data_IF_453516435089
#
_entry.id   IF_453516435089
#
_cell.length_a   1.000
_cell.length_b   1.000
_cell.length_c   1.000
_cell.angle_alpha   90.00
_cell.angle_beta   90.00
_cell.angle_gamma   90.00
#
_symmetry.space_group_name_H-M   'P 1'
#
loop_
_entity.id
_entity.type
_entity.pdbx_description
1 polymer ?
#
# COMPACT_ATOMS: atom_id res chain seq x y z
N UNK A 1 -32.26 -3.22 5.01
CA UNK A 1 -31.89 -3.74 3.53
C UNK A 1 -30.67 -3.43 3.77
N UNK A 2 -29.98 -4.67 3.38
CA UNK A 2 -29.05 -5.48 3.48
C UNK A 2 -27.94 -4.12 2.45
N UNK A 3 -26.34 -3.53 3.02
CA UNK A 3 -25.61 -2.73 2.07
C UNK A 3 -24.51 -3.36 0.99
N UNK A 4 -24.66 -5.01 0.71
CA UNK A 4 -23.75 -5.72 0.16
C UNK A 4 -23.92 -6.92 0.46
N UNK A 5 -24.20 -7.98 -0.54
CA UNK A 5 -23.98 -9.55 -0.48
C UNK A 5 -22.91 -10.03 -0.50
N UNK A 6 -23.53 -11.06 0.40
CA UNK A 6 -21.81 -12.18 1.13
C UNK A 6 -21.13 -12.64 -0.47
N UNK A 7 -21.25 -13.11 -1.70
CA UNK A 7 -21.40 -12.89 -2.92
C UNK A 7 -20.67 -11.87 -3.10
N UNK A 8 -20.94 -10.83 -3.24
CA UNK A 8 -20.44 -9.81 -3.84
C UNK A 8 -19.18 -9.60 -2.98
N UNK A 9 -18.93 -9.83 -2.00
CA UNK A 9 -17.62 -9.56 -1.22
C UNK A 9 -16.81 -11.12 -1.92
N UNK A 10 -17.17 -11.58 -1.58
CA UNK A 10 -16.74 -13.31 -2.01
C UNK A 10 -16.07 -13.45 -3.56
N UNK A 11 -16.88 -13.04 -4.46
CA UNK A 11 -16.19 -12.79 -5.64
C UNK A 11 -15.41 -11.54 -6.16
N UNK A 12 -15.07 -10.65 -5.43
CA UNK A 12 -14.24 -9.49 -5.29
C UNK A 12 -13.07 -9.55 -4.63
N UNK A 13 -13.42 -11.28 -3.68
CA UNK A 13 -12.06 -11.75 -2.94
C UNK A 13 -11.44 -11.19 -1.71
N UNK A 14 -12.65 -10.07 -0.77
CA UNK A 14 -12.49 -9.30 0.14
C UNK A 14 -12.05 -10.21 1.34
N UNK A 15 -12.42 -11.44 1.23
CA UNK A 15 -11.90 -12.82 2.04
C UNK A 15 -10.54 -13.15 2.62
N UNK A 16 -9.45 -12.89 1.30
CA UNK A 16 -8.84 -13.08 1.44
C UNK A 16 -7.40 -12.26 2.22
N UNK A 17 -7.10 -12.55 3.53
CA UNK A 17 -6.03 -11.72 4.18
C UNK A 17 -4.00 -12.29 3.97
N UNK A 18 -3.80 -11.98 4.85
CA UNK A 18 -2.34 -12.14 4.80
C UNK A 18 -2.10 -13.34 5.08
N UNK A 19 -0.58 -13.94 4.60
CA UNK A 19 0.24 -15.07 4.75
C UNK A 19 0.06 -15.49 6.59
N UNK A 20 0.28 -16.31 6.53
CA UNK A 20 0.31 -16.58 8.60
C UNK A 20 1.20 -15.90 9.38
N UNK A 21 2.70 -15.69 8.58
CA UNK A 21 3.74 -15.34 9.21
C UNK A 21 3.65 -13.70 9.47
N UNK A 22 3.01 -13.17 8.39
CA UNK A 22 2.54 -11.42 8.73
C UNK A 22 1.40 -11.65 9.52
N UNK A 23 0.57 -12.41 10.11
CA UNK A 23 -1.04 -11.51 10.68
C UNK A 23 0.07 -10.28 12.26
N UNK A 24 -1.26 -9.68 12.37
CA UNK A 24 -1.04 -9.66 14.18
C UNK A 24 -2.24 -10.02 14.95
N UNK A 25 -1.63 -10.84 15.99
CA UNK A 25 -2.35 -11.17 16.72
C UNK A 25 -3.72 -10.53 17.63
N UNK A 26 -3.77 -9.10 17.52
CA UNK A 26 -5.06 -8.78 17.56
C UNK A 26 -6.05 -8.68 16.78
N UNK A 27 -5.84 -9.24 15.45
CA UNK A 27 -6.57 -9.20 14.19
C UNK A 27 -7.40 -10.48 14.72
N UNK A 28 -7.55 -11.57 15.10
CA UNK A 28 -7.51 -12.68 15.51
C UNK A 28 -9.10 -12.98 15.77
N UNK A 29 -9.96 -11.72 16.32
CA UNK A 29 -11.55 -11.89 16.16
C UNK A 29 -12.30 -11.67 14.83
N UNK A 30 -11.40 -11.02 13.70
CA UNK A 30 -11.97 -11.17 12.36
C UNK A 30 -11.58 -11.77 11.47
N UNK A 31 -10.26 -13.21 12.28
CA UNK A 31 -10.04 -14.39 11.43
C UNK A 31 -11.19 -15.22 11.02
N UNK A 32 -11.36 -15.99 10.65
CA UNK A 32 -12.29 -17.05 10.23
C UNK A 32 -11.29 -18.37 10.23
N UNK A 33 -11.32 -18.54 9.73
CA UNK A 33 -9.48 -19.76 9.53
C UNK A 33 -8.62 -19.61 8.92
N UNK A 34 -7.53 -20.53 8.87
CA UNK A 34 -6.25 -20.38 7.87
C UNK A 34 -6.11 -21.43 7.43
N UNK A 35 -5.82 -20.89 5.85
CA UNK A 35 -6.09 -21.98 4.40
C UNK A 35 -4.57 -22.01 3.85
N UNK A 36 -4.16 -22.91 3.61
CA UNK A 36 -3.49 -22.75 2.42
C UNK A 36 -2.01 -22.08 2.58
N UNK A 37 -2.05 -21.53 4.35
CA UNK A 37 -1.28 -20.62 4.44
C UNK A 37 -0.86 -18.84 4.57
N UNK A 38 -2.53 -18.76 3.90
CA UNK A 38 -3.21 -17.44 4.12
C UNK A 38 -4.36 -17.51 5.43
N UNK A 39 -4.80 -16.68 6.30
CA UNK A 39 -5.85 -16.26 6.83
C UNK A 39 -6.85 -15.76 5.96
N UNK A 40 -8.31 -16.21 6.40
CA UNK A 40 -9.45 -15.94 5.62
C UNK A 40 -10.43 -15.20 6.78
N UNK A 41 -10.43 -14.10 6.37
CA UNK A 41 -11.27 -13.39 7.04
C UNK A 41 -12.65 -13.57 7.00
N UNK A 42 -13.48 -13.13 7.99
CA UNK A 42 -14.65 -13.88 8.48
C UNK A 42 -15.67 -12.10 7.76
N UNK A 43 -16.43 -12.42 6.71
CA UNK A 43 -16.82 -12.02 5.86
C UNK A 43 -18.56 -11.26 6.81
N UNK A 44 -18.89 -12.01 7.74
CA UNK A 44 -20.22 -11.83 8.88
C UNK A 44 -19.63 -10.35 9.23
N UNK A 45 -18.51 -10.37 10.12
CA UNK A 45 -17.82 -9.07 10.63
C UNK A 45 -17.36 -8.22 9.90
N UNK A 46 -17.11 -8.40 8.63
CA UNK A 46 -17.28 -7.26 7.55
C UNK A 46 -18.46 -6.48 6.69
N UNK A 47 -19.17 -7.63 7.02
CA UNK A 47 -20.71 -6.49 6.54
C UNK A 47 -20.64 -5.71 7.66
N UNK A 48 -20.76 -6.19 9.03
CA UNK A 48 -21.48 -5.52 10.26
C UNK A 48 -20.23 -4.53 10.32
N UNK A 49 -18.86 -4.50 10.82
CA UNK A 49 -18.14 -3.27 10.57
C UNK A 49 -18.15 -2.21 9.30
N UNK A 50 -18.39 -2.26 7.97
CA UNK A 50 -19.26 -1.98 6.95
C UNK A 50 -20.44 -1.04 7.03
N UNK A 51 -21.30 -1.89 7.65
CA UNK A 51 -22.98 -1.38 8.20
C UNK A 51 -22.24 0.02 9.21
N UNK A 52 -22.25 -0.55 10.16
CA UNK A 52 -21.70 0.45 11.14
C UNK A 52 -20.89 1.76 10.36
N UNK A 53 -19.56 1.53 9.46
CA UNK A 53 -18.99 2.70 9.17
C UNK A 53 -20.06 3.49 8.41
N UNK A 54 -20.58 2.89 7.33
CA UNK A 54 -21.41 3.47 6.19
C UNK A 54 -22.51 4.24 6.97
N UNK A 55 -23.08 3.92 7.97
CA UNK A 55 -24.13 4.61 8.95
C UNK A 55 -23.20 6.12 9.06
N UNK A 56 -22.07 5.88 10.06
CA UNK A 56 -21.44 7.15 10.48
C UNK A 56 -20.84 7.30 9.18
N UNK A 57 -20.17 7.34 8.22
CA UNK A 57 -20.26 8.36 6.64
C UNK A 57 -20.96 8.71 6.38
N UNK A 58 -22.40 8.65 6.20
CA UNK A 58 -23.27 9.04 6.13
C UNK A 58 -23.69 10.04 7.13
N UNK A 59 -24.32 10.07 7.86
CA UNK A 59 -24.21 10.92 8.80
C UNK A 59 -23.34 12.36 8.82
N UNK A 60 -22.12 11.82 9.23
CA UNK A 60 -20.63 13.13 8.88
C UNK A 60 -20.94 13.94 6.90
N UNK A 61 -21.56 13.03 6.22
CA UNK A 61 -21.73 13.48 5.28
C UNK A 61 -22.84 14.59 5.00
N UNK A 62 -23.86 14.02 5.90
CA UNK A 62 -25.34 14.93 6.22
C UNK A 62 -24.58 16.12 6.82
N UNK A 63 -24.03 16.55 7.87
CA UNK A 63 -24.02 17.21 8.36
C UNK A 63 -22.84 18.21 7.86
N UNK A 64 -22.87 17.97 6.12
CA UNK A 64 -21.88 18.88 5.42
C UNK A 64 -20.44 18.56 5.73
N UNK A 65 -19.98 17.41 6.25
CA UNK A 65 -18.35 16.86 6.45
C UNK A 65 -17.60 17.18 5.73
N UNK A 66 -16.40 17.36 5.52
CA UNK A 66 -15.55 16.73 4.54
C UNK A 66 -14.45 15.46 4.46
N UNK A 67 -14.19 15.01 3.94
CA UNK A 67 -13.75 13.39 4.26
C UNK A 67 -12.81 13.32 3.05
N UNK A 68 -11.39 12.72 3.86
CA UNK A 68 -10.54 12.66 3.24
C UNK A 68 -10.05 11.23 2.99
N UNK A 69 -9.86 10.78 1.72
CA UNK A 69 -9.26 9.30 0.97
C UNK A 69 -7.96 9.32 1.38
N UNK A 70 -7.37 8.25 1.96
CA UNK A 70 -5.88 8.07 1.76
C UNK A 70 -5.77 6.27 1.30
N UNK A 71 -4.19 6.89 0.83
CA UNK A 71 -3.94 5.02 0.32
C UNK A 71 -2.79 5.44 -0.91
N UNK A 72 -1.71 5.30 -0.15
CA UNK A 72 -0.52 5.29 -1.00
C UNK A 72 -0.15 3.67 -1.27
N UNK A 73 -0.48 2.38 -1.62
CA UNK A 73 -0.28 1.34 -2.07
C UNK A 73 -0.94 1.61 -3.36
N UNK A 74 0.30 1.31 -4.38
CA UNK A 74 0.04 1.39 -5.69
C UNK A 74 -1.53 0.48 -6.04
N UNK A 75 -1.94 -0.04 -5.45
CA UNK A 75 -3.30 -0.81 -6.16
C UNK A 75 -4.56 0.33 -5.63
N UNK A 76 -3.97 0.73 -4.57
CA UNK A 76 -5.49 1.93 -4.31
C UNK A 76 -5.24 3.17 -4.61
N UNK A 77 -3.81 3.49 -5.19
CA UNK A 77 -3.47 5.04 -5.89
C UNK A 77 -5.02 5.28 -6.89
N UNK A 78 -5.22 4.25 -8.07
CA UNK A 78 -6.28 4.87 -8.60
C UNK A 78 -7.72 4.76 -8.80
N UNK A 79 -8.07 4.20 -7.77
CA UNK A 79 -9.19 3.23 -6.99
C UNK A 79 -9.62 5.25 -5.70
N UNK A 80 -8.78 5.33 -5.30
CA UNK A 80 -8.97 6.51 -4.13
C UNK A 80 -9.00 7.74 -5.02
N UNK A 81 -8.18 7.98 -6.68
CA UNK A 81 -8.69 9.12 -7.12
C UNK A 81 -10.21 9.31 -7.57
N UNK A 82 -10.34 7.86 -8.21
CA UNK A 82 -11.94 7.72 -9.18
C UNK A 82 -13.30 7.83 -8.07
N UNK A 83 -12.75 7.29 -7.46
CA UNK A 83 -13.56 7.44 -5.90
C UNK A 83 -14.15 9.03 -4.85
N UNK A 84 -12.72 9.15 -4.69
CA UNK A 84 -12.80 10.35 -3.87
C UNK A 84 -13.45 11.74 -5.10
N UNK A 85 -13.22 11.78 -6.56
CA UNK A 85 -13.60 12.71 -7.56
C UNK A 85 -15.01 12.67 -7.51
N UNK A 86 -15.24 10.98 -7.79
CA UNK A 86 -16.93 10.45 -7.82
C UNK A 86 -17.57 11.24 -6.63
N UNK A 87 -17.19 11.34 -5.25
CA UNK A 87 -18.17 11.59 -4.16
C UNK A 87 -17.77 12.98 -3.95
N UNK A 88 -16.81 13.69 -4.59
CA UNK A 88 -16.09 15.24 -4.49
C UNK A 88 -15.63 15.24 -3.02
N UNK A 89 -14.70 14.15 -2.61
CA UNK A 89 -14.10 14.05 -1.33
C UNK A 89 -12.68 14.91 -1.69
N UNK A 90 -11.99 14.39 -1.11
CA UNK A 90 -10.48 15.55 -0.83
C UNK A 90 -9.52 13.64 -0.97
N UNK A 91 -8.34 13.98 -1.32
CA UNK A 91 -7.61 12.55 -1.65
C UNK A 91 -5.88 12.80 -1.43
N UNK A 92 -5.28 11.94 -0.73
CA UNK A 92 -3.99 11.47 -0.63
C UNK A 92 -3.86 9.94 -1.09
N UNK A 93 -3.12 9.97 -2.64
CA UNK A 93 -2.97 8.81 -3.25
C UNK A 93 -1.26 8.67 -3.40
N UNK A 94 -0.12 9.33 -3.17
CA UNK A 94 1.06 8.68 -3.42
C UNK A 94 1.80 8.92 -2.48
N UNK A 95 1.75 9.89 -1.54
CA UNK A 95 3.13 9.38 -0.26
C UNK A 95 2.29 10.63 0.67
N UNK A 96 1.86 10.08 2.26
CA UNK A 96 1.54 10.92 3.14
C UNK A 96 3.05 12.14 3.44
N UNK A 97 2.53 12.97 3.51
CA UNK A 97 3.59 13.79 4.05
C UNK A 97 3.79 13.82 5.36
N UNK A 98 4.07 13.61 6.42
CA UNK A 98 4.27 14.17 7.72
C UNK A 98 3.57 15.59 7.79
N UNK A 99 3.11 15.67 8.99
CA UNK A 99 2.27 17.27 9.25
C UNK A 99 1.14 17.64 8.44
N UNK A 100 0.57 16.40 7.89
CA UNK A 100 -0.24 17.29 6.59
C UNK A 100 -1.75 17.44 7.19
N UNK A 101 -1.78 16.78 8.56
CA UNK A 101 -2.61 17.54 9.52
C UNK A 101 -2.35 18.09 10.51
N UNK A 102 -1.67 17.71 11.14
CA UNK A 102 -0.91 18.66 12.52
C UNK A 102 -0.31 19.58 11.94
N UNK A 103 0.07 19.79 10.82
CA UNK A 103 0.93 20.73 10.50
C UNK A 103 0.67 21.43 9.17
N UNK A 104 -1.25 21.80 9.46
CA UNK A 104 -1.78 21.90 7.96
C UNK A 104 -1.50 23.33 7.62
N UNK A 105 -1.35 24.35 8.51
CA UNK A 105 -0.66 25.97 7.63
C UNK A 105 0.72 25.81 6.70
N UNK A 106 1.24 24.74 7.46
CA UNK A 106 2.20 24.74 6.24
C UNK A 106 1.94 23.81 5.13
N UNK A 107 1.07 23.23 5.53
CA UNK A 107 0.87 22.07 3.83
C UNK A 107 -0.06 23.22 3.19
N UNK A 108 -0.96 24.15 3.76
CA UNK A 108 -1.32 25.41 2.95
C UNK A 108 -0.65 26.48 2.07
N UNK A 109 0.47 26.09 2.91
CA UNK A 109 1.73 27.80 2.16
C UNK A 109 2.18 26.99 0.77
N UNK A 110 2.42 25.36 1.20
CA UNK A 110 2.79 24.84 -0.15
C UNK A 110 1.51 24.52 -1.12
N UNK A 111 0.60 24.32 -1.04
CA UNK A 111 -0.86 24.69 -1.72
C UNK A 111 -0.91 26.21 -2.41
N UNK A 112 -0.31 26.87 -1.70
CA UNK A 112 -0.67 28.55 -2.24
C UNK A 112 0.55 28.73 -3.31
N UNK A 113 1.59 27.87 -3.00
CA UNK A 113 3.02 27.42 -3.93
C UNK A 113 2.86 27.35 -5.03
N UNK A 114 1.80 26.32 -5.22
CA UNK A 114 1.46 25.16 -6.35
C UNK A 114 0.77 26.13 -7.02
N UNK A 115 -0.84 26.52 -6.82
CA UNK A 115 -1.85 27.39 -7.19
C UNK A 115 -0.89 28.77 -7.97
N UNK A 116 -0.15 29.43 -7.23
CA UNK A 116 1.13 30.35 -8.09
C UNK A 116 1.75 30.21 -9.27
N UNK A 117 1.87 29.53 -9.02
CA UNK A 117 3.08 28.21 -10.30
C UNK A 117 2.25 28.39 -11.63
N UNK A 118 1.52 27.33 -11.18
CA UNK A 118 -0.26 27.56 -11.90
C UNK A 118 -0.60 28.57 -12.96
N UNK A 119 -1.11 29.84 -11.74
CA UNK A 119 -1.20 30.89 -12.43
C UNK A 119 -0.14 31.23 -13.57
N UNK A 120 1.25 31.93 -12.50
CA UNK A 120 2.57 32.17 -13.46
C UNK A 120 2.10 31.50 -14.83
N UNK A 121 2.09 30.48 -14.96
CA UNK A 121 2.15 29.11 -16.75
C UNK A 121 0.63 29.92 -17.31
N UNK A 122 -0.49 30.06 -16.39
CA UNK A 122 -1.69 30.62 -17.07
C UNK A 122 -1.51 31.69 -17.68
N UNK A 123 -0.88 32.41 -17.17
CA UNK A 123 -0.76 34.22 -17.61
C UNK A 123 0.41 34.16 -18.22
N UNK A 124 1.50 33.37 -18.31
CA UNK A 124 2.09 33.51 -19.19
C UNK A 124 3.92 34.62 -18.43
N UNK A 125 3.50 34.85 -17.25
CA UNK A 125 4.61 35.60 -16.87
C UNK A 125 5.73 34.36 -16.23
N UNK A 126 5.73 33.64 -16.36
CA UNK A 126 6.64 32.38 -16.53
C UNK A 126 8.10 32.38 -17.18
N UNK A 127 7.51 33.12 -18.32
CA UNK A 127 7.87 33.39 -19.68
C UNK A 127 9.74 34.40 -19.86
N UNK A 128 9.02 35.57 -18.13
CA UNK A 128 10.15 36.73 -17.53
C UNK A 128 11.61 36.01 -17.04
N UNK A 129 11.57 34.23 -16.70
CA UNK A 129 12.46 34.10 -15.82
C UNK A 129 13.65 33.12 -17.13
N UNK A 130 14.83 32.89 -16.94
CA UNK A 130 15.56 32.56 -17.74
C UNK A 130 15.10 30.96 -18.28
N UNK A 131 15.37 30.01 -19.00
CA UNK A 131 14.87 28.50 -19.21
C UNK A 131 15.32 28.17 -18.18
N UNK A 132 16.78 27.71 -17.73
CA UNK A 132 16.82 27.22 -16.24
C UNK A 132 16.13 26.95 -15.52
N UNK A 133 15.34 28.12 -14.83
CA UNK A 133 14.53 28.24 -13.71
C UNK A 133 13.51 27.79 -14.15
N UNK A 134 12.41 28.57 -15.35
CA UNK A 134 11.31 27.69 -15.63
C UNK A 134 11.42 25.89 -15.45
N UNK A 135 12.34 25.34 -15.87
CA UNK A 135 12.79 23.84 -15.49
C UNK A 135 12.39 23.39 -14.32
N UNK A 136 13.24 24.09 -13.33
CA UNK A 136 13.00 23.87 -11.68
C UNK A 136 11.84 24.20 -11.31
N UNK A 137 10.94 25.34 -11.52
CA UNK A 137 9.95 25.84 -11.04
C UNK A 137 8.60 24.86 -11.81
N UNK A 138 8.96 24.55 -13.29
CA UNK A 138 8.14 23.03 -13.65
C UNK A 138 8.19 21.82 -12.68
N UNK A 139 9.54 21.93 -12.50
CA UNK A 139 9.87 20.22 -11.44
C UNK A 139 9.20 20.45 -10.04
N UNK A 140 9.23 21.63 -9.74
CA UNK A 140 8.55 21.76 -8.46
C UNK A 140 7.25 21.83 -8.35
N UNK A 141 6.97 22.21 -9.24
CA UNK A 141 4.89 22.02 -9.70
C UNK A 141 4.66 21.04 -9.85
N UNK A 142 5.30 19.94 -10.45
CA UNK A 142 4.99 18.93 -10.45
C UNK A 142 5.25 17.72 -9.39
N UNK A 143 5.87 18.15 -9.03
CA UNK A 143 5.84 17.44 -7.63
C UNK A 143 5.17 17.87 -6.18
N UNK A 144 5.25 19.58 -6.31
CA UNK A 144 3.89 19.54 -5.87
C UNK A 144 2.15 19.39 -6.15
N UNK A 145 1.96 19.07 -7.34
CA UNK A 145 0.39 18.59 -7.68
C UNK A 145 0.78 17.23 -7.30
N UNK A 146 1.57 15.95 -7.61
CA UNK A 146 1.98 15.00 -7.04
C UNK A 146 1.25 14.48 -5.71
N UNK A 147 1.62 15.03 -4.78
CA UNK A 147 1.79 14.48 -3.27
C UNK A 147 0.37 15.87 -2.62
N UNK A 148 0.04 16.70 -3.13
CA UNK A 148 -0.65 17.75 -2.60
C UNK A 148 -1.98 18.21 -3.87
N UNK A 149 -2.27 17.66 -5.16
CA UNK A 149 -3.44 18.02 -6.21
C UNK A 149 -4.40 17.26 -5.42
N UNK A 150 -4.78 16.80 -4.91
CA UNK A 150 -6.04 15.77 -4.13
C UNK A 150 -6.96 16.61 -2.95
N UNK A 151 -6.02 17.55 -2.38
CA UNK A 151 -6.35 18.36 -1.30
C UNK A 151 -5.73 19.84 -1.73
N UNK A 152 -5.89 20.60 -2.88
CA UNK A 152 -5.49 21.64 -2.87
C UNK A 152 -6.95 22.47 -2.83
N UNK A 153 -7.71 22.15 -2.95
CA UNK A 153 -9.32 22.75 -2.76
C UNK A 153 -9.62 22.97 -1.23
N UNK A 154 -8.52 21.82 -0.11
CA UNK A 154 -9.59 21.96 1.05
C UNK A 154 -8.59 23.28 1.63
N UNK A 155 -9.71 24.11 2.51
CA UNK A 155 -9.78 24.98 2.98
C UNK A 155 -9.57 24.78 4.83
N UNK A 156 -10.27 23.77 5.21
CA UNK A 156 -10.13 23.29 6.54
C UNK A 156 -9.78 22.19 6.71
N UNK A 157 -9.42 21.47 8.10
CA UNK A 157 -8.75 20.05 8.01
C UNK A 157 -9.82 19.16 7.71
N UNK A 158 -9.89 18.09 7.39
CA UNK A 158 -11.27 17.03 6.85
C UNK A 158 -11.86 16.69 8.40
N UNK A 159 -13.54 15.92 8.63
CA UNK A 159 -13.98 15.81 9.25
C UNK A 159 -14.35 14.48 9.32
N UNK A 160 -13.47 13.84 8.32
CA UNK A 160 -12.73 12.20 8.47
C UNK A 160 -11.99 11.83 7.61
N UNK A 161 -11.26 10.70 7.96
CA UNK A 161 -10.66 10.14 6.85
C UNK A 161 -10.26 8.30 6.87
N UNK A 162 -10.33 8.13 5.66
CA UNK A 162 -11.07 6.80 5.26
C UNK A 162 -9.07 6.61 4.85
N UNK A 163 -8.81 5.67 5.17
CA UNK A 163 -7.18 4.92 5.06
C UNK A 163 -7.71 3.78 4.39
N UNK A 164 -6.71 3.28 3.46
CA UNK A 164 -6.60 2.07 2.48
C UNK A 164 -5.98 0.83 3.22
N UNK A 165 -4.95 1.08 4.21
CA UNK A 165 -4.16 0.30 4.53
C UNK A 165 -2.84 1.23 6.20
N UNK A 166 -4.21 1.36 6.94
CA UNK A 166 -3.81 1.65 8.35
C UNK A 166 -2.30 1.07 8.46
N UNK A 167 -1.52 0.38 8.52
CA UNK A 167 -0.65 -0.04 8.66
C UNK A 167 0.80 0.78 7.69
N UNK A 168 0.57 1.18 6.57
CA UNK A 168 1.35 1.52 5.41
C UNK A 168 1.08 2.89 6.00
N UNK A 169 -0.05 3.65 6.14
CA UNK A 169 -0.32 5.01 6.33
C UNK A 169 -0.23 4.97 7.71
N UNK A 170 0.23 4.50 8.52
CA UNK A 170 0.45 4.44 9.92
C UNK A 170 0.63 6.25 10.28
N UNK A 171 1.39 7.30 10.04
CA UNK A 171 1.07 8.39 10.10
C UNK A 171 0.17 9.29 10.09
N UNK A 172 -0.78 8.91 8.83
CA UNK A 172 -1.82 9.37 8.70
C UNK A 172 -2.99 9.30 10.19
N UNK A 173 -2.72 7.83 9.94
CA UNK A 173 -3.97 7.16 11.30
C UNK A 173 -3.80 8.10 13.13
N UNK A 174 -1.90 8.52 12.62
CA UNK A 174 -1.74 8.79 13.99
C UNK A 174 -1.88 10.56 14.39
N UNK A 175 -1.70 10.99 13.13
CA UNK A 175 -1.93 12.46 13.09
C UNK A 175 -3.47 12.90 13.25
N UNK A 176 -4.47 11.55 12.49
CA UNK A 176 -5.81 12.00 12.63
C UNK A 176 -6.38 11.84 13.98
N UNK A 177 -6.06 10.60 14.58
CA UNK A 177 -6.26 10.85 16.42
C UNK A 177 -5.97 11.93 17.00
N UNK A 178 -4.50 12.16 16.43
CA UNK A 178 -3.84 13.34 17.54
C UNK A 178 -5.26 14.83 17.61
N UNK A 179 -5.92 14.61 16.41
CA UNK A 179 -7.15 16.20 16.31
C UNK A 179 -8.29 15.51 16.37
N UNK A 180 -8.48 14.24 17.04
CA UNK A 180 -9.54 13.64 17.02
C UNK A 180 -10.47 13.75 16.21
N UNK A 181 -9.75 13.50 15.09
CA UNK A 181 -10.51 13.11 13.42
C UNK A 181 -10.75 11.62 13.52
N UNK A 182 -12.15 11.09 13.34
CA UNK A 182 -12.76 9.46 13.22
C UNK A 182 -12.33 8.97 12.10
N UNK A 183 -11.49 8.33 12.10
CA UNK A 183 -10.48 7.01 11.08
C UNK A 183 -11.04 5.94 10.74
N UNK A 184 -11.80 5.69 9.87
CA UNK A 184 -12.06 4.85 9.13
C UNK A 184 -11.11 4.06 8.04
N UNK A 185 -10.90 2.06 8.27
CA UNK A 185 -9.43 1.87 7.93
C UNK A 185 -10.13 0.73 7.41
N UNK A 186 -9.69 0.52 6.48
CA UNK A 186 -9.35 -1.23 6.16
C UNK A 186 -8.29 -2.29 6.65
N UNK A 187 -9.03 -2.82 7.49
CA UNK A 187 -8.18 -3.74 8.51
C UNK A 187 -7.83 -5.35 7.62
N UNK A 188 -6.91 -5.19 7.04
CA UNK A 188 -6.13 -6.30 6.82
C UNK A 188 -5.62 -7.57 8.25
N UNK A 189 -5.30 -8.61 7.66
CA UNK A 189 -4.60 -9.47 8.89
C UNK A 189 -3.46 -9.42 9.51
N UNK A 190 -2.88 -7.97 8.96
CA UNK A 190 -1.52 -7.72 9.11
C UNK A 190 -1.18 -6.03 10.25
N UNK A 191 -2.65 -6.04 10.04
CA UNK A 191 -2.94 -4.30 11.10
C UNK A 191 -3.61 -4.74 12.27
N UNK A 192 -3.20 -4.01 13.21
CA UNK A 192 -4.11 -3.77 14.49
C UNK A 192 -5.24 -2.75 14.16
N UNK A 193 -6.72 -3.71 14.51
CA UNK A 193 -7.73 -2.98 14.89
C UNK A 193 -7.90 -1.74 15.36
N UNK A 194 -7.50 -1.68 16.81
CA UNK A 194 -7.16 -0.96 17.78
C UNK A 194 -6.77 0.52 17.10
N UNK A 195 -6.29 0.25 16.02
CA UNK A 195 -5.10 1.41 15.30
C UNK A 195 -6.21 2.50 15.01
N UNK A 196 -7.63 2.01 14.46
CA UNK A 196 -8.41 2.97 13.55
C UNK A 196 -10.09 2.52 14.57
N UNK A 197 -10.65 3.43 14.53
CA UNK A 197 -12.32 3.94 14.92
C UNK A 197 -13.22 2.70 14.71
N UNK A 198 -13.05 2.86 12.92
CA UNK A 198 -13.94 1.84 12.30
C UNK A 198 -12.90 0.99 11.63
N UNK A 199 -12.62 0.03 12.28
CA UNK A 199 -11.86 -1.05 11.56
C UNK A 199 -12.78 -2.15 10.93
N UNK A 200 -12.77 -2.37 9.83
CA UNK A 200 -13.36 -2.69 8.41
C UNK A 200 -12.46 -4.09 8.03
N UNK A 201 -12.35 -5.03 8.36
CA UNK A 201 -11.97 -6.35 8.63
C UNK A 201 -11.93 -6.64 6.86
N UNK A 202 -11.50 -6.58 5.71
CA UNK A 202 -11.26 -6.47 4.40
C UNK A 202 -9.49 -6.36 4.04
N UNK A 203 -9.61 -7.33 2.84
CA UNK A 203 -8.34 -7.65 1.82
C UNK A 203 -7.83 -5.98 1.19
N UNK A 204 -6.88 -5.48 1.97
CA UNK A 204 -6.26 -4.74 1.34
C UNK A 204 -5.19 -4.23 0.09
N UNK A 205 -5.17 -5.66 -0.42
CA UNK A 205 -3.98 -5.80 -1.62
C UNK A 205 -4.58 -5.95 -3.47
N UNK A 206 -5.91 -6.58 -2.91
CA UNK A 206 -6.68 -6.99 -3.76
C UNK A 206 -7.14 -5.61 -4.79
N UNK A 207 -7.10 -5.27 -5.89
CA UNK A 207 -7.51 -4.02 -6.53
C UNK A 207 -9.02 -4.50 -6.66
N UNK A 208 -9.13 -5.56 -6.61
CA UNK A 208 -11.36 -5.52 -6.80
C UNK A 208 -12.08 -5.40 -5.47
N UNK A 209 -11.27 -6.21 -4.08
CA UNK A 209 -11.68 -5.85 -2.99
C UNK A 209 -11.63 -4.25 -2.77
N UNK A 210 -10.38 -3.74 -2.61
CA UNK A 210 -10.12 -2.13 -2.59
C UNK A 210 -11.32 -1.30 -3.60
N UNK A 211 -11.82 -1.99 -4.79
CA UNK A 211 -12.52 -0.84 -5.10
C UNK A 211 -14.07 -1.36 -4.73
N UNK A 212 -14.58 -2.20 -4.41
CA UNK A 212 -15.72 -2.71 -4.18
C UNK A 212 -15.60 -1.97 -2.57
N UNK A 213 -15.09 -2.07 -1.76
CA UNK A 213 -14.84 -1.21 -0.59
C UNK A 213 -14.83 0.22 -0.52
N UNK A 214 -13.79 0.90 -1.45
CA UNK A 214 -13.99 2.29 -1.22
C UNK A 214 -15.17 2.98 -2.24
N UNK A 215 -15.37 2.25 -2.94
CA UNK A 215 -16.90 2.35 -3.45
C UNK A 215 -18.24 2.03 -2.65
N UNK A 216 -18.38 1.19 -2.11
CA UNK A 216 -19.40 1.29 -0.64
C UNK A 216 -19.21 2.32 0.64
N UNK A 217 -17.98 3.14 0.72
CA UNK A 217 -17.62 4.09 1.20
C UNK A 217 -18.19 5.22 0.80
N UNK A 218 -17.51 5.25 -0.46
CA UNK A 218 -18.12 6.45 -1.07
C UNK A 218 -19.54 6.73 -1.59
N UNK A 219 -20.35 5.40 -1.74
CA UNK A 219 -21.38 5.65 -1.68
C UNK A 219 -22.73 6.17 -0.56
N UNK A 220 -21.90 5.77 0.65
CA UNK A 220 -21.72 6.41 1.69
C UNK A 220 -22.05 8.23 1.70
N UNK A 221 -21.36 8.90 1.34
CA UNK A 221 -20.72 10.30 1.22
C UNK A 221 -22.26 10.79 -0.16
N UNK A 222 -21.84 10.15 -1.39
CA UNK A 222 -23.03 10.13 -2.68
C UNK A 222 -24.32 10.09 -1.53
N UNK A 223 -24.67 9.35 -1.05
CA UNK A 223 -26.37 8.87 -0.63
C UNK A 223 -26.63 10.20 0.16
N UNK A 224 -26.09 10.95 0.96
CA UNK A 224 -26.09 12.00 1.97
C UNK A 224 -25.83 13.09 1.10
N UNK A 225 -25.69 13.28 -0.21
CA UNK A 225 -25.41 13.90 -0.77
C UNK A 225 -26.58 14.47 -1.88
N UNK A 226 -27.58 13.09 -1.73
CA UNK A 226 -28.66 12.38 -2.98
C UNK A 226 -28.14 12.24 -4.55
N UNK A 227 -26.67 11.61 -4.51
CA UNK A 227 -26.71 11.05 -5.50
C UNK A 227 -26.54 9.86 -6.05
N UNK A 228 -26.37 9.12 -7.20
CA UNK A 228 -26.61 7.47 -7.62
C UNK A 228 -25.61 6.92 -7.06
N UNK A 229 -26.06 6.02 -6.25
CA UNK A 229 -25.00 4.79 -6.22
C UNK A 229 -25.03 3.85 -6.66
N UNK A 230 -23.57 3.39 -6.87
CA UNK A 230 -22.64 2.68 -7.77
C UNK A 230 -23.07 0.86 -7.11
N UNK A 231 -22.62 0.70 -5.30
CA UNK A 231 -22.37 -0.87 -5.46
C UNK A 231 -23.65 -0.62 -4.07
N UNK A 232 -23.83 -0.06 -3.47
CA UNK A 232 -24.74 -0.26 -2.32
C UNK A 232 -26.45 -0.49 -3.00
N UNK A 233 -26.49 -1.22 -1.97
CA UNK A 233 -28.12 -1.52 -1.85
C UNK A 233 -28.62 -2.20 -3.28
N UNK A 234 -27.98 -3.19 -4.10
CA UNK A 234 -28.32 -3.59 -5.66
C UNK A 234 -29.15 -4.88 -5.51
N UNK A 235 -29.99 -4.76 -5.17
CA UNK A 235 -31.17 -5.65 -5.53
C UNK A 235 -30.95 -7.14 -5.93
N UNK A 236 -29.90 -7.11 -7.26
CA UNK A 236 -30.09 -8.76 -7.91
C UNK A 236 -29.01 -9.38 -7.14
N UNK A 237 -28.35 -8.75 -6.13
CA UNK A 237 -27.26 -9.71 -5.26
C UNK A 237 -27.84 -10.77 -4.55
N UNK A 238 -28.83 -10.15 -3.33
CA UNK A 238 -29.59 -10.58 -2.40
C UNK A 238 -30.33 -12.28 -2.13
N UNK A 239 -30.85 -12.55 -2.95
CA UNK A 239 -31.64 -13.90 -3.66
C UNK A 239 -30.59 -15.11 -3.30
N UNK A 240 -29.13 -15.54 -3.54
CA UNK A 240 -28.44 -16.19 -3.38
C UNK A 240 -27.31 -15.75 -2.11
N UNK A 241 -27.87 -15.63 -1.19
CA UNK A 241 -26.56 -15.10 0.47
C UNK A 241 -25.73 -16.84 0.44
N UNK A 242 -24.59 -16.86 0.11
CA UNK A 242 -23.67 -17.72 0.20
C UNK A 242 -23.41 -17.64 2.01
N UNK A 243 -22.88 -18.91 2.46
CA UNK A 243 -22.69 -19.49 3.16
C UNK A 243 -21.00 -19.57 3.81
N UNK A 244 -20.55 -18.90 4.72
CA UNK A 244 -19.11 -18.94 5.18
C UNK A 244 -18.71 -20.51 4.61
N UNK A 245 -19.33 -21.35 4.67
CA UNK A 245 -18.96 -22.95 4.66
C UNK A 245 -18.42 -22.88 3.32
N UNK A 246 -19.73 -21.96 2.39
CA UNK A 246 -19.24 -21.80 0.83
C UNK A 246 -18.52 -21.36 0.29
N UNK A 247 -17.70 -20.33 1.18
CA UNK A 247 -16.28 -19.31 0.66
C UNK A 247 -15.21 -20.33 1.18
N UNK A 248 -15.64 -21.40 1.72
CA UNK A 248 -14.23 -22.07 1.81
C UNK A 248 -13.98 -23.06 0.77
N UNK A 249 -15.64 -23.63 0.86
CA UNK A 249 -15.26 -24.63 -0.63
C UNK A 249 -14.51 -23.56 -1.84
N UNK A 250 -15.08 -22.47 -2.07
CA UNK A 250 -14.65 -21.68 -3.18
C UNK A 250 -13.23 -21.85 -3.59
N UNK A 251 -12.04 -21.36 -1.75
CA UNK A 251 -11.15 -21.11 -1.70
C UNK A 251 -10.37 -22.74 -2.11
N UNK A 252 -11.12 -23.53 -1.50
CA UNK A 252 -10.30 -24.69 -1.87
C UNK A 252 -10.20 -25.14 -3.69
N UNK A 253 -11.28 -24.83 -4.31
CA UNK A 253 -11.06 -24.81 -5.92
C UNK A 253 -10.20 -24.29 -6.38
N UNK A 254 -10.63 -22.67 -5.82
CA UNK A 254 -9.36 -21.76 -6.74
C UNK A 254 -7.83 -22.24 -6.31
N UNK A 255 -7.68 -22.21 -5.05
CA UNK A 255 -6.32 -23.05 -4.44
C UNK A 255 -6.41 -24.25 -5.89
N UNK A 256 -6.42 -24.96 -5.78
CA UNK A 256 -6.88 -26.08 -6.63
C UNK A 256 -5.95 -25.93 -8.08
N UNK A 257 -6.88 -25.02 -8.34
CA UNK A 257 -6.76 -24.51 -10.09
C UNK A 257 -6.01 -23.67 -9.96
N UNK A 258 -4.89 -23.19 -9.33
CA UNK A 258 -4.11 -22.10 -9.26
C UNK A 258 -2.85 -23.22 -9.29
N UNK A 259 -2.78 -24.03 -8.63
CA UNK A 259 -1.95 -25.27 -8.34
C UNK A 259 -1.77 -26.20 -9.62
N UNK A 260 -3.17 -26.62 -10.26
CA UNK A 260 -3.08 -27.24 -11.72
C UNK A 260 -2.60 -26.17 -12.63
N UNK A 261 -2.91 -24.71 -12.53
CA UNK A 261 -1.89 -23.52 -13.89
C UNK A 261 -0.42 -23.54 -13.47
N UNK A 262 0.01 -24.09 -11.98
CA UNK A 262 1.30 -23.72 -11.52
C UNK A 262 2.05 -25.19 -11.77
N UNK A 263 1.78 -25.97 -12.16
CA UNK A 263 2.45 -27.06 -12.28
C UNK A 263 2.42 -27.21 -14.12
N UNK A 264 1.20 -27.03 -14.70
CA UNK A 264 1.39 -27.16 -16.25
C UNK A 264 1.90 -25.72 -16.17
N UNK A 265 2.00 -25.13 -16.16
CA UNK A 265 3.28 -23.73 -16.45
C UNK A 265 4.58 -23.92 -16.09
N UNK A 266 5.22 -25.05 -15.08
CA UNK A 266 6.51 -25.18 -14.98
C UNK A 266 6.64 -26.84 -15.87
N UNK A 267 5.64 -27.43 -16.35
CA UNK A 267 5.75 -28.29 -17.00
C UNK A 267 6.54 -28.27 -18.47
N UNK A 268 5.55 -26.74 -19.06
CA UNK A 268 5.98 -26.30 -20.05
C UNK A 268 7.25 -25.50 -20.45
N UNK A 269 7.85 -24.69 -19.39
CA UNK A 269 8.59 -24.20 -18.77
C UNK A 269 10.06 -24.93 -19.09
N UNK A 270 9.68 -26.65 -18.32
CA UNK A 270 10.57 -27.95 -18.44
C UNK A 270 10.75 -28.06 -19.76
N UNK A 271 9.79 -28.04 -20.60
CA UNK A 271 9.44 -28.77 -22.13
C UNK A 271 10.08 -27.61 -22.73
N UNK A 272 10.15 -26.65 -22.26
CA UNK A 272 11.11 -25.22 -23.29
C UNK A 272 12.42 -25.39 -23.22
N UNK A 273 12.73 -25.33 -21.81
CA UNK A 273 14.00 -25.42 -21.58
C UNK A 273 14.64 -27.09 -22.15
N UNK A 274 14.05 -28.28 -22.44
CA UNK A 274 14.70 -29.29 -22.82
C UNK A 274 14.65 -29.26 -24.17
N UNK A 275 13.92 -28.24 -24.94
CA UNK A 275 13.90 -28.23 -26.47
C UNK A 275 14.97 -27.25 -27.02
N UNK A 276 15.32 -26.19 -25.76
CA UNK A 276 16.66 -25.17 -26.31
C UNK A 276 18.23 -25.97 -25.87
N UNK A 277 18.14 -26.94 -27.39
CA UNK A 277 19.74 -27.28 -27.20
C UNK A 277 20.61 -26.67 -26.41
N UNK A 278 21.51 -27.27 -25.79
CA UNK A 278 22.38 -26.32 -24.77
C UNK A 278 23.64 -25.60 -26.10
N UNK A 279 23.31 -24.67 -25.67
CA UNK A 279 24.62 -23.77 -27.11
C UNK A 279 25.97 -23.75 -25.98
N UNK A 280 26.15 -24.96 -26.91
CA UNK A 280 28.01 -25.60 -26.44
C UNK A 280 29.04 -24.44 -26.58
N UNK A 281 29.10 -23.71 -25.13
CA UNK A 281 30.01 -22.66 -24.96
C UNK A 281 31.31 -22.81 -25.35
N UNK A 282 32.38 -23.16 -26.60
CA UNK A 282 33.49 -23.63 -26.83
C UNK A 282 34.60 -22.64 -26.00
N UNK A 283 34.11 -21.44 -25.71
CA UNK A 283 34.69 -20.84 -24.55
C UNK A 283 35.19 -21.13 -23.36
N UNK A 284 34.30 -21.89 -22.64
CA UNK A 284 35.08 -22.80 -21.25
C UNK A 284 36.15 -23.11 -21.43
N UNK A 285 36.27 -24.10 -22.52
CA UNK A 285 37.66 -24.95 -22.08
C UNK A 285 38.33 -23.76 -22.20
N UNK A 286 39.10 -23.20 -22.83
CA UNK A 286 40.06 -21.78 -22.78
C UNK A 286 40.25 -21.49 -21.47
N UNK A 287 39.18 -21.27 -20.90
CA UNK A 287 39.74 -20.54 -19.54
C UNK A 287 39.92 -21.81 -18.79
N UNK A 288 39.52 -22.72 -18.43
CA UNK A 288 40.00 -23.94 -17.91
C UNK A 288 41.12 -24.24 -17.72
N UNK A 289 41.49 -24.40 -19.36
CA UNK A 289 43.37 -24.45 -19.39
C UNK A 289 44.27 -23.76 -19.12
N UNK A 290 43.89 -22.21 -19.23
CA UNK A 290 44.47 -21.22 -18.69
C UNK A 290 44.54 -20.77 -17.03
N UNK A 291 43.62 -21.41 -16.20
CA UNK A 291 43.76 -21.32 -15.08
C UNK A 291 44.36 -22.51 -14.16
N UNK A 292 45.09 -23.63 -14.87
CA UNK A 292 45.56 -24.28 -14.22
C UNK A 292 47.43 -24.14 -14.40
N UNK A 293 47.67 -23.70 -15.85
CA UNK A 293 48.67 -23.12 -15.65
C UNK A 293 49.27 -21.90 -14.88
N UNK A 294 48.37 -20.97 -14.37
CA UNK A 294 48.57 -20.12 -13.74
C UNK A 294 48.58 -20.15 -11.74
N UNK A 295 48.22 -21.46 -11.48
CA UNK A 295 48.12 -22.28 -10.06
C UNK A 295 49.19 -22.75 -9.61
N UNK A 296 49.49 -23.18 -11.32
CA UNK A 296 51.10 -24.09 -10.68
C UNK A 296 52.42 -23.63 -10.97
N UNK A 297 52.19 -22.55 -11.35
CA UNK A 297 53.08 -21.09 -11.43
C UNK A 297 53.38 -20.09 -10.09
N UNK A 298 51.94 -20.37 -9.42
CA UNK A 298 52.02 -19.71 -8.05
C UNK A 298 52.42 -20.32 -6.69
N UNK A 299 52.10 -21.65 -7.34
CA UNK A 299 52.93 -22.40 -6.17
C UNK A 299 54.50 -22.58 -6.28
N UNK A 300 55.26 -22.23 -7.03
CA UNK A 300 56.92 -22.21 -7.58
C UNK A 300 57.33 -20.97 -6.49
N UNK A 301 56.34 -20.13 -6.24
CA UNK A 301 57.05 -18.81 -6.04
C UNK A 301 57.09 -18.55 -4.47
N UNK A 302 56.10 -19.15 -4.12
CA UNK A 302 55.95 -19.27 -2.35
C UNK A 302 56.48 -19.98 -1.88
N UNK A 303 58.04 -20.75 -1.91
CA UNK A 303 58.67 -21.52 -1.11
C UNK A 303 59.93 -20.68 -0.79
N UNK A 304 60.42 -19.56 -1.11
CA UNK A 304 61.67 -19.12 -0.37
C UNK A 304 61.26 -17.65 0.47
N UNK A 305 60.48 -17.93 1.34
CA UNK A 305 61.03 -17.15 2.82
C UNK A 305 60.45 -17.30 4.44
N UNK A 306 61.55 -17.61 5.07
CA UNK A 306 61.30 -18.33 6.32
C UNK A 306 61.19 -17.06 7.14
N UNK A 307 60.76 -16.72 8.48
CA UNK A 307 60.34 -15.90 8.52
C UNK A 307 61.37 -15.10 9.51
N UNK A 308 60.98 -13.76 10.02
CA UNK A 308 61.48 -12.86 10.95
C UNK A 308 60.73 -12.53 11.88
N UNK A 309 60.31 -12.70 13.14
CA UNK A 309 59.85 -12.24 14.69
C UNK A 309 60.37 -10.86 14.42
N UNK A 310 59.25 -9.94 14.83
CA UNK A 310 59.14 -8.84 16.01
C UNK A 310 57.75 -8.92 16.57
N UNK A 311 57.99 -9.01 17.90
CA UNK A 311 57.49 -7.98 19.33
C UNK A 311 56.94 -7.00 19.27
N UNK A 312 56.62 -6.42 19.77
CA UNK A 312 56.43 -5.07 20.56
C UNK A 312 55.16 -4.12 20.08
N UNK A 313 54.11 -4.18 20.47
CA UNK A 313 53.85 -3.16 21.38
C UNK A 313 52.08 -3.42 22.08
N UNK A 314 51.53 -3.84 22.66
CA UNK A 314 50.82 -3.33 23.65
C UNK A 314 50.76 -2.26 24.76
N UNK A 315 50.39 -1.27 24.45
CA UNK A 315 50.37 -0.36 25.62
C UNK A 315 49.67 1.28 25.02
N UNK A 316 48.64 1.49 25.66
CA UNK A 316 48.22 2.91 25.50
C UNK A 316 47.03 3.09 25.00
N UNK A 317 45.82 2.44 25.38
CA UNK A 317 44.55 3.09 25.85
C UNK A 317 43.91 3.46 27.07
N UNK A 318 44.68 3.70 28.20
CA UNK A 318 44.00 4.01 29.21
C UNK A 318 44.49 5.16 29.72
N UNK A 319 43.98 6.54 28.84
CA UNK A 319 44.48 7.42 29.36
C UNK A 319 43.17 8.99 28.54
N UNK A 320 42.36 8.29 28.73
CA UNK A 320 40.97 10.32 27.96
C UNK A 320 39.92 9.85 28.64
N UNK A 321 39.72 9.64 29.79
CA UNK A 321 38.44 9.73 30.66
C UNK A 321 38.36 10.28 31.71
N UNK A 322 39.72 11.09 31.52
CA UNK A 322 39.25 11.83 33.25
C UNK A 322 39.57 14.20 32.83
N UNK A 323 38.51 14.20 31.67
CA UNK A 323 38.73 15.80 31.93
C UNK A 323 37.22 16.08 30.75
N UNK A 324 36.49 16.24 31.56
CA UNK A 324 35.21 17.13 31.42
C UNK A 324 34.42 17.08 32.19
N UNK A 325 34.73 17.39 33.40
CA UNK A 325 33.27 18.26 34.24
C UNK A 325 33.06 19.45 33.83
#
# INVERSE_FOLDING_TARGET
>A
MELVSMRKLLDNGVHFGHQTRRWDPKCKPFIYCAKNGIYIIDLNKTKEALGGAYAKLKEIAENGGKILFVGTKKQAQQIILDEATRSGSFYINQRWLGGTLTNFRTIQKRIKRLIEINEMETSGTINVYPKKEIALIRKEAAKLENFLGGIKEMKKLPDAVIVVDPKEDKTAVLEAKKLHIPVFGLADTNCDPAFVDYAIPANDDAIKAIKLMMSLLADAIVEAKGGILQDAYQEGDIENDITMEDVIINVEKHAEEQEKRRKAKNEERTRENATRRPRFNKNSEKRYIGKKDKEENKVADEKVEEPKTEEVKAETVEEKVEEAK
#
